data_IF_914121943729
#
_entry.id   IF_914121943729
#
_cell.length_a   1.000
_cell.length_b   1.000
_cell.length_c   1.000
_cell.angle_alpha   90.00
_cell.angle_beta   90.00
_cell.angle_gamma   90.00
#
_symmetry.space_group_name_H-M   'P 1'
#
loop_
_entity.id
_entity.type
_entity.pdbx_description
1 polymer ?
#
# COMPACT_ATOMS: atom_id res chain seq x y z
N UNK A 1 29.24 -0.31 23.00
CA UNK A 1 27.74 0.11 22.71
C UNK A 1 27.00 -1.38 23.23
N UNK A 2 26.24 -1.31 23.93
CA UNK A 2 25.57 -2.26 25.09
C UNK A 2 24.51 -2.44 24.67
N UNK A 3 23.73 -4.39 24.23
CA UNK A 3 22.46 -4.05 23.75
C UNK A 3 21.70 -4.44 25.15
N UNK A 4 20.23 -3.72 24.54
CA UNK A 4 19.33 -3.39 26.27
C UNK A 4 18.01 -4.04 25.19
N UNK A 5 17.26 -3.98 26.42
CA UNK A 5 15.83 -3.98 25.52
C UNK A 5 15.10 -3.69 25.04
N UNK A 6 15.46 -2.45 24.52
CA UNK A 6 15.58 -1.22 23.79
C UNK A 6 16.40 -1.11 22.70
N UNK A 7 16.85 -1.49 22.54
CA UNK A 7 18.15 -1.35 21.48
C UNK A 7 19.30 -0.89 21.65
N UNK A 8 20.35 -0.52 21.02
CA UNK A 8 21.73 -0.71 21.50
C UNK A 8 22.08 0.92 22.11
N UNK A 9 22.58 1.01 22.90
CA UNK A 9 23.05 2.32 23.56
C UNK A 9 24.11 2.44 23.63
N UNK A 10 24.40 3.64 23.11
CA UNK A 10 25.78 4.41 22.42
C UNK A 10 26.85 4.87 23.72
N UNK A 11 27.37 3.90 24.38
CA UNK A 11 28.02 4.23 25.28
C UNK A 11 29.20 5.33 24.94
N UNK A 12 30.05 5.16 23.85
CA UNK A 12 31.37 5.80 23.25
C UNK A 12 31.16 6.11 21.62
N UNK A 13 31.52 6.93 21.11
CA UNK A 13 31.68 7.63 20.08
C UNK A 13 33.01 8.06 19.29
N UNK A 14 33.76 7.11 18.83
CA UNK A 14 35.25 7.46 18.45
C UNK A 14 35.04 8.47 17.64
N UNK A 15 36.21 9.05 17.21
CA UNK A 15 36.18 10.54 16.20
C UNK A 15 36.66 10.18 15.04
N UNK A 16 36.64 8.64 15.01
CA UNK A 16 36.83 8.44 13.40
C UNK A 16 36.67 6.63 13.21
N UNK A 17 35.81 6.08 12.32
CA UNK A 17 35.62 7.00 10.95
C UNK A 17 34.22 8.07 10.93
N UNK A 18 34.76 9.24 11.60
CA UNK A 18 33.39 10.52 11.50
C UNK A 18 31.77 9.78 11.67
N UNK A 19 31.53 9.94 13.14
CA UNK A 19 30.32 9.92 13.06
C UNK A 19 29.28 11.08 13.25
N UNK A 20 27.79 11.42 12.47
CA UNK A 20 27.21 12.27 12.73
C UNK A 20 27.25 13.03 13.98
N UNK A 21 27.09 14.43 14.31
CA UNK A 21 27.32 15.08 15.45
C UNK A 21 26.06 14.90 16.02
N UNK A 22 24.64 14.52 15.46
CA UNK A 22 23.86 14.51 16.15
C UNK A 22 23.80 13.20 16.98
N UNK A 23 24.84 11.97 16.66
CA UNK A 23 24.29 11.02 17.65
C UNK A 23 25.40 11.16 19.07
N UNK A 24 24.93 11.25 20.05
CA UNK A 24 25.73 11.10 21.61
C UNK A 24 25.61 10.27 22.42
N UNK A 25 26.48 9.90 23.28
CA UNK A 25 27.27 9.11 24.28
C UNK A 25 25.65 9.13 25.57
N UNK A 26 24.64 8.14 25.40
CA UNK A 26 23.38 7.87 25.92
C UNK A 26 22.65 7.89 24.99
N UNK A 27 23.07 7.89 23.47
CA UNK A 27 21.15 7.92 22.68
C UNK A 27 21.31 6.12 22.67
N UNK A 28 19.84 5.83 22.51
CA UNK A 28 19.69 4.29 22.31
C UNK A 28 18.90 4.09 20.71
N UNK A 29 19.65 3.14 20.16
CA UNK A 29 19.47 2.96 18.42
C UNK A 29 18.62 2.22 18.84
N UNK A 30 17.56 2.27 18.60
CA UNK A 30 16.24 1.72 18.06
C UNK A 30 16.69 1.08 17.12
N UNK A 31 16.15 1.65 16.08
CA UNK A 31 16.22 1.20 14.15
C UNK A 31 17.63 1.68 13.78
N UNK A 32 17.75 0.45 12.65
CA UNK A 32 18.64 0.63 11.44
C UNK A 32 18.40 0.49 9.91
N UNK A 33 18.73 1.49 9.07
CA UNK A 33 18.40 1.12 8.02
C UNK A 33 16.59 0.79 7.65
N UNK A 34 15.74 1.40 9.21
CA UNK A 34 14.34 1.09 8.89
C UNK A 34 13.98 0.00 9.33
N UNK A 35 15.06 -0.58 10.00
CA UNK A 35 14.62 -2.24 10.46
C UNK A 35 14.59 -2.22 11.82
N UNK A 36 13.91 -2.43 13.06
CA UNK A 36 13.36 -2.13 14.14
C UNK A 36 14.21 -3.20 15.09
N UNK A 37 14.50 -2.71 16.27
CA UNK A 37 15.79 -3.10 17.45
C UNK A 37 15.04 -3.00 18.76
N UNK A 38 14.30 -2.45 18.76
CA UNK A 38 13.22 -1.82 19.99
C UNK A 38 12.48 -3.26 20.44
N UNK A 39 12.71 -3.89 21.33
CA UNK A 39 11.68 -5.14 22.34
C UNK A 39 12.17 -6.22 21.45
N UNK A 40 13.50 -6.25 20.89
CA UNK A 40 14.02 -7.69 20.24
C UNK A 40 15.15 -8.50 21.46
N UNK A 41 15.12 -9.80 21.37
CA UNK A 41 16.26 -10.35 22.29
C UNK A 41 17.33 -9.75 21.77
N UNK A 42 18.22 -9.72 23.06
CA UNK A 42 19.93 -9.19 22.64
C UNK A 42 20.62 -10.10 21.68
N UNK A 43 20.32 -11.34 21.48
CA UNK A 43 20.61 -12.01 20.06
C UNK A 43 20.53 -11.39 18.62
N UNK A 44 18.73 -11.13 19.09
CA UNK A 44 18.60 -10.75 17.49
C UNK A 44 19.05 -9.33 17.05
N UNK A 45 19.18 -8.24 18.38
CA UNK A 45 19.31 -6.70 18.02
C UNK A 45 21.08 -7.04 17.49
N UNK A 46 21.92 -7.75 18.11
CA UNK A 46 23.57 -8.16 17.59
C UNK A 46 22.96 -8.69 16.19
N UNK A 47 21.92 -9.39 15.74
CA UNK A 47 21.77 -10.29 14.60
C UNK A 47 21.63 -8.99 13.26
N UNK A 48 20.60 -8.71 14.09
CA UNK A 48 19.79 -7.34 12.69
C UNK A 48 20.58 -6.29 12.90
N UNK A 49 21.61 -5.47 13.95
CA UNK A 49 22.62 -4.72 13.58
C UNK A 49 23.71 -4.87 13.10
N UNK A 50 23.98 -6.09 12.81
CA UNK A 50 25.34 -6.46 12.09
C UNK A 50 25.05 -6.78 10.68
N UNK A 51 24.02 -7.17 10.02
CA UNK A 51 23.73 -7.24 9.22
C UNK A 51 23.88 -6.01 8.32
N UNK A 52 22.77 -4.82 9.20
CA UNK A 52 22.46 -3.50 8.48
C UNK A 52 24.20 -1.99 8.77
N UNK A 53 24.77 -2.80 9.41
CA UNK A 53 26.04 -1.59 9.58
C UNK A 53 26.91 -1.62 8.55
N UNK A 54 26.91 -0.71 8.10
CA UNK A 54 27.38 0.08 7.05
C UNK A 54 28.02 1.87 7.02
N UNK A 55 28.98 2.00 6.25
CA UNK A 55 29.11 3.37 6.21
C UNK A 55 27.99 3.79 5.53
N UNK A 56 27.49 5.02 5.89
CA UNK A 56 26.17 5.54 5.78
C UNK A 56 24.69 5.05 6.41
N UNK A 57 25.32 4.09 6.98
CA UNK A 57 23.94 3.69 7.45
C UNK A 57 22.95 4.48 7.94
N UNK A 58 21.57 4.62 8.10
CA UNK A 58 20.50 5.54 8.70
C UNK A 58 20.51 5.02 10.31
N UNK A 59 20.64 5.42 11.55
CA UNK A 59 19.92 5.26 12.39
C UNK A 59 18.93 6.31 13.12
N UNK A 60 17.85 5.79 13.43
CA UNK A 60 16.45 6.26 14.68
C UNK A 60 17.22 6.34 16.28
N UNK A 61 17.65 7.46 16.99
CA UNK A 61 17.90 7.56 17.98
C UNK A 61 16.74 8.19 18.68
N UNK A 62 16.36 7.37 19.95
CA UNK A 62 15.58 7.69 20.99
C UNK A 62 16.73 8.40 22.84
N UNK A 63 16.49 9.38 23.28
CA UNK A 63 16.75 9.07 24.47
C UNK A 63 16.60 8.32 25.44
N UNK A 64 17.51 7.54 25.91
CA UNK A 64 17.48 6.70 26.92
C UNK A 64 16.02 7.18 28.18
N UNK A 65 15.84 8.04 28.50
CA UNK A 65 15.00 9.00 29.43
C UNK A 65 13.67 8.91 28.91
N UNK A 66 13.39 8.99 27.77
CA UNK A 66 12.41 9.08 26.93
C UNK A 66 11.32 7.42 27.24
N UNK A 67 12.56 6.93 26.86
CA UNK A 67 12.37 5.20 27.09
C UNK A 67 11.92 5.07 28.14
N UNK A 68 13.18 4.95 28.91
CA UNK A 68 12.06 4.91 30.40
C UNK A 68 11.41 5.44 31.19
N UNK A 69 10.38 6.89 30.53
CA UNK A 69 9.29 7.43 31.14
C UNK A 69 8.33 6.52 30.07
N UNK A 70 8.37 6.37 28.95
CA UNK A 70 7.51 5.11 28.19
C UNK A 70 7.46 4.18 28.63
N UNK A 71 7.94 3.34 29.59
CA UNK A 71 8.53 2.27 30.25
C UNK A 71 7.75 2.43 31.35
N UNK A 72 7.82 2.76 32.27
CA UNK A 72 6.98 3.31 33.57
C UNK A 72 5.71 3.83 33.44
N UNK A 73 5.37 4.69 32.43
CA UNK A 73 3.89 4.99 32.15
C UNK A 73 3.38 3.74 31.61
N UNK A 74 3.91 3.04 31.28
CA UNK A 74 2.87 1.29 30.57
C UNK A 74 3.22 0.12 31.76
N UNK A 75 4.02 0.02 33.21
CA UNK A 75 4.39 -0.49 33.91
C UNK A 75 2.96 -0.30 35.01
N UNK A 76 2.42 0.76 34.85
CA UNK A 76 1.08 1.53 36.09
C UNK A 76 0.16 1.03 35.68
N UNK A 77 -0.25 0.63 33.99
CA UNK A 77 -1.34 0.46 33.67
C UNK A 77 -1.78 -0.90 34.15
N UNK A 78 -1.23 -2.17 34.50
CA UNK A 78 -1.28 -3.75 34.15
C UNK A 78 -1.50 -4.09 36.04
N UNK A 79 -1.48 -3.33 36.52
CA UNK A 79 -1.26 -3.57 38.38
C UNK A 79 -2.99 -3.12 38.67
N UNK A 80 -3.82 -2.78 38.11
CA UNK A 80 -4.92 -2.00 38.96
C UNK A 80 -6.56 -2.51 37.81
N UNK A 81 -6.78 -2.89 38.67
CA UNK A 81 -8.10 -3.70 37.73
C UNK A 81 -9.22 -2.56 38.05
N UNK A 82 -10.25 -2.73 37.01
CA UNK A 82 -11.66 -2.13 36.31
C UNK A 82 -11.89 -0.96 37.06
N UNK A 83 -11.77 0.04 36.39
CA UNK A 83 -13.32 1.08 36.07
C UNK A 83 -13.37 2.20 34.96
N UNK A 84 -14.59 2.43 34.75
CA UNK A 84 -14.55 3.24 33.34
C UNK A 84 -14.29 4.63 33.68
N UNK A 85 -13.89 5.33 33.15
CA UNK A 85 -14.04 6.82 33.11
C UNK A 85 -13.49 7.48 31.87
N UNK A 86 -14.15 8.07 31.26
CA UNK A 86 -14.58 8.85 29.99
C UNK A 86 -13.57 9.93 30.32
N UNK A 87 -12.37 9.99 30.01
CA UNK A 87 -11.24 11.60 29.67
C UNK A 87 -11.21 11.25 27.75
N UNK A 88 -11.57 12.45 27.60
CA UNK A 88 -11.49 12.69 26.08
C UNK A 88 -9.69 12.96 25.91
N UNK A 89 -9.25 11.99 24.98
CA UNK A 89 -8.17 11.98 24.48
C UNK A 89 -7.86 13.20 23.60
N UNK A 90 -6.83 14.05 24.21
CA UNK A 90 -6.08 14.96 23.13
C UNK A 90 -5.46 13.91 22.28
N UNK A 91 -5.83 13.79 21.12
CA UNK A 91 -5.04 13.41 19.72
C UNK A 91 -3.72 13.55 19.50
N UNK A 92 -2.61 13.50 20.06
CA UNK A 92 -1.31 13.07 20.01
C UNK A 92 -0.98 12.33 18.29
N UNK A 93 -1.31 13.40 17.67
CA UNK A 93 -0.97 12.60 15.98
C UNK A 93 0.33 12.74 15.82
N UNK A 94 1.08 11.47 15.89
CA UNK A 94 2.59 11.18 15.74
C UNK A 94 2.71 11.40 14.17
N UNK A 95 3.98 12.28 13.73
CA UNK A 95 4.39 12.17 12.17
C UNK A 95 4.25 10.62 11.79
N UNK A 96 3.76 10.72 10.70
CA UNK A 96 3.57 9.22 10.07
C UNK A 96 4.17 9.25 8.04
N UNK A 97 4.59 9.09 7.32
CA UNK A 97 5.64 8.50 6.71
C UNK A 97 4.60 7.53 5.64
N UNK A 98 3.82 8.42 4.39
CA UNK A 98 3.56 7.30 3.51
C UNK A 98 3.34 7.52 2.16
N UNK A 99 3.96 6.47 1.24
CA UNK A 99 4.67 6.32 -0.13
C UNK A 99 3.12 6.16 -0.89
N UNK A 100 3.54 7.27 -1.64
CA UNK A 100 2.23 7.43 -3.29
C UNK A 100 3.07 6.24 -4.13
N UNK A 101 2.74 5.43 -4.32
CA UNK A 101 3.28 4.78 -6.53
C UNK A 101 2.80 5.49 -7.15
N UNK A 102 3.52 6.07 -8.33
CA UNK A 102 3.02 6.48 -9.44
C UNK A 102 2.55 5.77 -10.84
N UNK A 103 1.52 4.91 -10.30
CA UNK A 103 1.48 3.94 -11.43
C UNK A 103 2.32 3.07 -12.65
N UNK A 104 1.64 2.08 -12.97
CA UNK A 104 2.65 0.58 -13.48
C UNK A 104 3.08 0.51 -14.63
N UNK A 105 4.49 0.10 -14.68
CA UNK A 105 4.97 -0.15 -16.02
C UNK A 105 6.64 0.04 -15.81
N UNK A 106 6.91 1.38 -15.89
CA UNK A 106 8.53 1.97 -15.83
C UNK A 106 8.83 3.00 -14.44
N UNK A 107 9.61 3.40 -13.79
CA UNK A 107 10.07 4.30 -13.14
C UNK A 107 9.62 5.49 -14.16
N UNK A 108 9.23 6.53 -13.94
CA UNK A 108 8.72 7.85 -14.53
C UNK A 108 10.31 8.49 -15.27
N UNK A 109 10.70 7.86 -16.50
CA UNK A 109 11.77 9.00 -17.13
C UNK A 109 11.89 10.37 -17.26
N UNK A 110 11.74 11.19 -16.31
CA UNK A 110 11.10 12.94 -16.36
C UNK A 110 12.55 13.57 -16.81
N UNK A 111 12.23 14.02 -17.45
CA UNK A 111 13.26 15.42 -18.31
C UNK A 111 13.30 16.22 -17.41
N UNK A 112 15.14 16.51 -17.33
CA UNK A 112 15.45 17.43 -15.82
C UNK A 112 14.37 18.65 -15.90
N UNK A 113 13.77 19.20 -16.67
CA UNK A 113 12.59 20.55 -17.10
C UNK A 113 11.74 19.84 -15.99
N UNK A 114 10.76 18.76 -16.48
CA UNK A 114 9.70 17.91 -15.67
C UNK A 114 10.05 17.80 -14.25
N UNK A 115 11.10 16.98 -14.16
CA UNK A 115 11.34 16.67 -12.51
C UNK A 115 11.29 18.14 -11.85
N UNK A 116 12.13 18.99 -12.13
CA UNK A 116 12.07 19.91 -11.65
C UNK A 116 10.58 20.76 -11.07
N UNK A 117 9.36 20.98 -12.18
CA UNK A 117 8.41 21.40 -12.07
C UNK A 117 8.05 20.27 -10.93
N UNK A 118 7.73 19.00 -11.16
CA UNK A 118 7.12 18.15 -9.89
C UNK A 118 7.70 18.93 -9.20
N UNK A 119 8.85 18.62 -8.78
CA UNK A 119 9.51 19.05 -7.36
C UNK A 119 9.27 20.41 -7.15
N UNK A 120 8.65 21.42 -7.79
CA UNK A 120 8.60 23.04 -7.31
C UNK A 120 6.79 22.22 -6.81
N UNK A 121 5.70 22.18 -7.61
CA UNK A 121 4.64 21.39 -7.22
C UNK A 121 4.29 20.78 -5.80
N UNK A 122 5.37 19.32 -5.48
CA UNK A 122 5.39 18.83 -4.64
C UNK A 122 5.63 19.92 -3.47
N UNK A 123 6.64 21.15 -3.33
CA UNK A 123 7.04 22.20 -2.16
C UNK A 123 5.99 22.93 -1.66
N UNK A 124 5.25 23.48 -2.98
CA UNK A 124 3.72 24.44 -2.71
C UNK A 124 2.71 23.50 -2.08
N UNK A 125 2.47 22.29 -2.40
CA UNK A 125 1.32 21.04 -1.23
C UNK A 125 2.81 20.99 -0.22
N UNK A 126 3.49 20.53 -0.16
CA UNK A 126 4.22 21.37 1.43
C UNK A 126 4.32 21.95 2.07
N UNK A 127 3.99 23.31 1.58
CA UNK A 127 3.87 24.30 2.28
C UNK A 127 2.54 24.38 2.91
N UNK A 128 1.78 23.98 1.94
CA UNK A 128 0.42 24.09 2.03
C UNK A 128 -0.16 23.48 3.02
N UNK A 129 0.32 22.21 3.31
CA UNK A 129 -0.54 21.23 3.98
C UNK A 129 0.56 20.83 5.39
N UNK A 130 1.54 22.04 5.52
CA UNK A 130 2.79 21.77 6.48
C UNK A 130 3.03 20.41 6.68
N UNK A 131 3.49 19.83 5.63
CA UNK A 131 4.16 18.10 5.22
C UNK A 131 4.84 18.31 4.63
N UNK A 132 6.22 17.18 4.49
CA UNK A 132 6.80 16.85 3.77
C UNK A 132 6.91 16.62 2.53
N UNK A 133 6.86 16.84 1.22
CA UNK A 133 5.89 15.86 -0.24
C UNK A 133 7.08 16.04 -1.31
N UNK A 134 7.90 14.81 -1.14
CA UNK A 134 9.19 14.81 -1.94
C UNK A 134 9.05 13.56 -2.68
N UNK A 135 9.79 13.76 -3.85
CA UNK A 135 9.69 12.68 -5.09
C UNK A 135 10.76 11.60 -4.62
N UNK A 136 10.77 10.32 -5.28
CA UNK A 136 11.65 9.53 -5.15
C UNK A 136 11.91 8.85 -5.97
N UNK A 137 13.50 8.66 -6.42
CA UNK A 137 13.79 8.21 -7.84
C UNK A 137 14.24 7.21 -7.45
N UNK A 138 14.56 6.05 -8.12
CA UNK A 138 15.05 4.61 -8.17
C UNK A 138 15.47 4.63 -9.51
N UNK A 139 16.37 3.67 -8.95
CA UNK A 139 17.55 2.97 -10.24
C UNK A 139 16.93 3.66 -11.99
N UNK A 140 15.50 3.36 -12.04
CA UNK A 140 15.25 3.79 -13.22
C UNK A 140 14.32 4.69 -14.01
N UNK A 141 14.16 5.69 -12.36
CA UNK A 141 13.77 6.89 -12.83
C UNK A 141 12.75 7.29 -11.70
N UNK A 142 11.21 8.09 -11.44
CA UNK A 142 10.82 8.47 -10.33
C UNK A 142 9.61 7.45 -10.02
N UNK A 143 10.14 6.28 -8.86
CA UNK A 143 8.77 5.61 -8.53
C UNK A 143 7.81 5.67 -7.84
N UNK A 144 7.94 6.77 -6.53
CA UNK A 144 6.74 7.33 -5.46
C UNK A 144 7.30 8.54 -5.32
N UNK A 145 5.88 9.04 -4.83
CA UNK A 145 6.16 10.13 -3.69
C UNK A 145 5.66 10.06 -2.48
N UNK A 146 6.80 10.77 -1.44
CA UNK A 146 6.96 10.37 -0.12
C UNK A 146 6.10 11.39 0.78
N UNK A 147 5.05 11.47 1.17
CA UNK A 147 4.74 12.48 2.00
C UNK A 147 4.73 11.99 3.72
N UNK A 148 5.40 13.07 4.31
CA UNK A 148 5.93 12.81 6.10
C UNK A 148 5.28 14.15 6.49
N UNK A 149 4.81 13.53 8.05
CA UNK A 149 4.07 14.47 8.40
C UNK A 149 2.97 14.38 9.52
N UNK A 150 2.12 14.97 9.72
CA UNK A 150 0.76 14.82 10.97
C UNK A 150 -0.17 13.48 9.47
N UNK A 151 -0.98 12.30 10.37
CA UNK A 151 -1.67 11.89 9.35
C UNK A 151 -2.86 12.71 8.74
N UNK A 152 -3.75 13.58 9.82
CA UNK A 152 -4.75 14.47 9.34
C UNK A 152 -3.75 15.39 8.09
N UNK A 153 -2.95 15.67 7.99
CA UNK A 153 -2.62 16.55 6.64
C UNK A 153 -1.77 15.77 5.71
N UNK A 154 -1.25 14.65 5.83
CA UNK A 154 -0.92 13.88 4.81
C UNK A 154 -2.96 13.74 4.02
N UNK A 155 -3.61 12.83 4.48
CA UNK A 155 -4.82 12.68 4.41
C UNK A 155 -5.85 14.08 3.61
N UNK A 156 -5.32 15.12 3.53
CA UNK A 156 -5.62 16.26 3.36
C UNK A 156 -4.53 16.12 2.07
N UNK A 157 -3.52 16.33 2.05
CA UNK A 157 -2.66 16.52 1.16
C UNK A 157 -3.01 15.27 -0.27
N UNK A 158 -3.11 14.15 0.06
CA UNK A 158 -3.24 13.06 -0.66
C UNK A 158 -3.78 13.22 -2.27
N UNK A 159 -5.37 13.95 -2.25
CA UNK A 159 -5.71 13.91 -2.85
C UNK A 159 -4.96 15.05 -4.38
N UNK A 160 -4.56 16.33 -3.53
CA UNK A 160 -3.75 17.12 -4.30
C UNK A 160 -2.88 16.51 -4.89
N UNK A 161 -2.21 16.07 -4.44
CA UNK A 161 -0.61 15.34 -4.76
C UNK A 161 -0.98 14.09 -5.63
N UNK A 162 -1.71 13.31 -5.70
CA UNK A 162 -2.30 12.48 -6.99
C UNK A 162 -3.18 13.37 -7.85
N UNK A 163 -3.55 14.55 -7.99
CA UNK A 163 -4.33 15.55 -8.71
C UNK A 163 -2.47 16.25 -9.87
N UNK A 164 -1.54 16.36 -9.28
CA UNK A 164 -0.49 16.53 -9.23
C UNK A 164 0.00 15.81 -10.60
N UNK A 165 0.38 14.56 -9.96
CA UNK A 165 1.37 13.53 -10.44
C UNK A 165 -0.10 12.66 -11.48
N UNK A 166 -1.31 13.14 -11.85
CA UNK A 166 -2.18 12.58 -12.99
C UNK A 166 -1.81 14.23 -13.76
N UNK A 167 -1.99 15.21 -13.32
CA UNK A 167 -1.46 16.10 -14.69
C UNK A 167 -0.33 15.94 -15.30
N UNK A 168 1.16 15.51 -14.14
CA UNK A 168 2.22 15.41 -15.16
C UNK A 168 2.35 13.60 -16.00
N UNK A 169 1.30 13.09 -16.23
CA UNK A 169 1.04 12.06 -16.80
C UNK A 169 0.65 12.12 -17.62
N UNK A 170 -0.99 12.93 -17.91
CA UNK A 170 -1.26 13.20 -18.97
C UNK A 170 -0.72 14.18 -19.70
N UNK A 171 0.28 14.97 -19.48
CA UNK A 171 0.49 15.81 -19.96
C UNK A 171 2.45 15.39 -21.25
N UNK A 172 2.92 14.06 -20.91
CA UNK A 172 3.49 12.84 -20.88
C UNK A 172 2.83 12.09 -22.51
N UNK A 173 1.61 12.30 -22.64
CA UNK A 173 0.89 10.97 -23.98
C UNK A 173 0.35 12.30 -24.69
N UNK A 174 0.71 13.47 -25.22
CA UNK A 174 0.14 13.98 -26.23
C UNK A 174 1.22 14.80 -27.10
N UNK A 175 1.73 13.89 -27.74
CA UNK A 175 2.54 14.66 -29.27
C UNK A 175 1.95 13.40 -30.26
N UNK A 176 0.44 13.48 -30.48
CA UNK A 176 -0.14 13.47 -32.06
C UNK A 176 -1.46 14.00 -31.69
N UNK A 177 -1.59 15.46 -32.66
CA UNK A 177 -3.00 15.10 -33.53
C UNK A 177 -4.07 16.10 -32.32
N UNK A 178 -3.84 17.85 -33.58
CA UNK A 178 -4.30 18.68 -32.58
C UNK A 178 -5.99 18.56 -33.10
N UNK A 179 -7.14 18.68 -32.58
CA UNK A 179 -8.62 19.39 -33.19
C UNK A 179 -9.22 20.23 -31.82
N UNK A 180 -9.49 21.37 -32.58
CA UNK A 180 -9.15 22.19 -31.56
C UNK A 180 -10.72 22.46 -30.21
N UNK A 181 -10.35 22.97 -29.03
CA UNK A 181 -10.86 23.29 -27.92
C UNK A 181 -11.63 24.36 -28.49
N UNK A 182 -13.46 24.72 -28.14
CA UNK A 182 -13.58 25.83 -28.59
C UNK A 182 -14.26 26.08 -26.38
N UNK A 183 -13.83 27.49 -26.35
CA UNK A 183 -13.93 27.98 -25.20
C UNK A 183 -15.51 28.33 -24.93
N UNK A 184 -15.66 27.75 -23.46
CA UNK A 184 -17.10 28.01 -22.97
C UNK A 184 -17.04 27.84 -22.13
N UNK A 185 -16.44 28.10 -21.16
CA UNK A 185 -17.81 29.27 -20.18
C UNK A 185 -18.07 28.55 -18.58
N UNK A 186 -17.50 29.64 -17.69
CA UNK A 186 -18.76 29.52 -16.06
C UNK A 186 -18.93 28.29 -15.28
N UNK A 187 -18.74 28.63 -14.09
CA UNK A 187 -18.94 27.20 -13.06
C UNK A 187 -20.45 27.37 -13.02
N UNK A 188 -21.51 26.52 -13.29
CA UNK A 188 -22.95 26.28 -13.19
C UNK A 188 -23.25 25.56 -11.80
N UNK A 189 -23.84 25.76 -10.94
CA UNK A 189 -23.81 25.33 -9.33
C UNK A 189 -24.58 23.77 -9.45
N UNK A 190 -23.64 23.68 -8.41
CA UNK A 190 -23.74 22.39 -7.94
C UNK A 190 -25.14 22.29 -7.66
N UNK A 191 -25.75 20.99 -7.91
CA UNK A 191 -27.33 20.29 -7.61
C UNK A 191 -27.03 19.05 -7.04
N UNK A 192 -27.75 18.67 -5.79
CA UNK A 192 -27.29 17.46 -5.07
C UNK A 192 -27.50 16.16 -6.15
N UNK A 193 -26.16 15.77 -6.43
CA UNK A 193 -26.44 14.36 -7.25
C UNK A 193 -27.35 12.97 -6.31
N UNK A 194 -28.25 12.62 -7.03
CA UNK A 194 -29.14 11.69 -6.89
C UNK A 194 -27.96 10.40 -7.24
N UNK A 195 -28.25 9.38 -5.82
CA UNK A 195 -27.43 8.04 -5.84
C UNK A 195 -28.41 7.45 -6.68
N UNK A 196 -27.55 7.43 -8.40
CA UNK A 196 -27.93 6.36 -9.26
C UNK A 196 -26.86 5.21 -9.00
N UNK A 197 -27.43 4.14 -8.68
CA UNK A 197 -27.07 2.84 -8.31
C UNK A 197 -26.93 2.48 -9.56
N UNK A 198 -25.70 1.87 -9.94
CA UNK A 198 -25.18 1.41 -11.69
C UNK A 198 -25.58 -0.36 -11.03
N UNK A 199 -26.74 -0.85 -12.02
CA UNK A 199 -27.28 -2.08 -12.07
C UNK A 199 -25.88 -2.75 -12.32
N UNK A 200 -25.91 -4.12 -11.40
CA UNK A 200 -24.40 -5.17 -12.17
C UNK A 200 -25.61 -5.81 -13.08
N UNK A 201 -24.23 -5.98 -14.30
CA UNK A 201 -25.03 -7.03 -15.70
C UNK A 201 -25.15 -8.27 -15.16
N UNK A 202 -25.91 -8.99 -15.41
CA UNK A 202 -26.58 -10.09 -15.02
C UNK A 202 -25.57 -11.05 -15.02
N UNK A 203 -24.68 -11.34 -15.73
CA UNK A 203 -23.16 -12.58 -15.89
C UNK A 203 -22.36 -11.77 -14.86
N UNK A 204 -22.15 -10.55 -13.80
CA UNK A 204 -21.73 -10.38 -12.86
C UNK A 204 -22.41 -10.61 -11.52
N UNK A 205 -21.46 -11.66 -10.75
CA UNK A 205 -21.93 -12.22 -10.05
C UNK A 205 -21.16 -11.26 -8.44
N UNK A 206 -21.99 -10.80 -7.46
CA UNK A 206 -21.84 -10.02 -6.34
C UNK A 206 -21.54 -11.33 -5.08
N UNK A 207 -20.76 -12.15 -5.60
CA UNK A 207 -19.72 -13.64 -4.69
C UNK A 207 -18.77 -13.14 -3.90
N UNK A 208 -18.83 -13.44 -2.72
CA UNK A 208 -17.61 -13.99 -1.76
C UNK A 208 -17.17 -14.95 -2.10
N UNK A 209 -15.81 -15.51 -2.60
CA UNK A 209 -15.34 -16.77 -2.82
C UNK A 209 -13.63 -16.32 -2.34
N UNK A 210 -13.52 -15.93 -1.11
CA UNK A 210 -12.39 -16.24 -0.41
C UNK A 210 -12.57 -16.48 0.80
N UNK A 211 -11.50 -16.76 1.26
CA UNK A 211 -10.76 -16.79 3.06
C UNK A 211 -9.41 -16.43 3.26
N UNK A 212 -9.26 -15.53 4.17
CA UNK A 212 -7.87 -15.36 4.92
C UNK A 212 -7.43 -16.11 5.54
N UNK A 213 -6.03 -16.45 5.73
CA UNK A 213 -4.93 -17.41 6.43
C UNK A 213 -3.97 -16.26 7.23
N UNK A 214 -4.08 -16.64 8.45
CA UNK A 214 -2.89 -15.75 9.26
C UNK A 214 -1.63 -16.25 8.86
N UNK A 215 -0.33 -14.88 8.78
CA UNK A 215 0.54 -14.63 8.23
C UNK A 215 1.37 -13.74 9.15
N UNK A 216 2.70 -14.38 9.83
CA UNK A 216 3.35 -13.43 11.09
C UNK A 216 3.12 -11.90 10.79
N UNK A 217 3.35 -11.58 9.96
CA UNK A 217 2.62 -10.20 10.08
C UNK A 217 2.01 -9.28 8.95
N UNK A 218 1.11 -10.75 7.85
CA UNK A 218 1.00 -10.29 6.67
C UNK A 218 -0.21 -10.69 6.44
N UNK A 219 -1.60 -10.91 5.42
CA UNK A 219 -2.43 -11.87 5.76
C UNK A 219 -2.70 -12.44 4.04
N UNK A 220 -2.71 -13.98 3.87
CA UNK A 220 -2.67 -14.72 2.59
C UNK A 220 -4.22 -14.74 2.31
N UNK A 221 -4.49 -14.09 0.76
CA UNK A 221 -5.66 -14.15 0.73
C UNK A 221 -5.81 -15.64 -0.26
N UNK A 222 -6.64 -16.39 0.30
CA UNK A 222 -7.27 -17.40 -0.76
C UNK A 222 -8.33 -17.35 -1.25
N UNK A 223 -8.44 -17.26 -2.73
CA UNK A 223 -9.61 -17.21 -3.55
C UNK A 223 -9.88 -17.99 -4.55
N UNK A 224 -10.85 -18.33 -4.35
CA UNK A 224 -11.10 -20.02 -5.73
C UNK A 224 -12.37 -19.09 -6.78
N UNK A 225 -12.40 -20.18 -7.87
CA UNK A 225 -13.78 -20.01 -8.94
C UNK A 225 -13.80 -21.05 -9.52
N UNK A 226 -15.07 -20.89 -10.91
CA UNK A 226 -15.25 -22.14 -11.73
C UNK A 226 -14.28 -21.43 -12.76
N UNK A 227 -13.56 -20.35 -12.97
CA UNK A 227 -12.12 -20.15 -13.94
C UNK A 227 -11.72 -19.29 -13.50
N UNK A 228 -9.83 -19.66 -14.41
CA UNK A 228 -9.42 -18.74 -13.73
C UNK A 228 -9.48 -17.18 -13.62
N UNK A 229 -10.23 -16.78 -14.53
CA UNK A 229 -10.57 -15.34 -14.33
C UNK A 229 -11.42 -15.34 -13.41
N UNK A 230 -12.45 -16.07 -12.93
CA UNK A 230 -12.87 -15.46 -11.53
C UNK A 230 -12.52 -16.02 -10.36
N UNK A 231 -11.64 -16.87 -10.13
CA UNK A 231 -10.39 -16.85 -9.27
C UNK A 231 -9.70 -15.57 -9.04
N UNK A 232 -9.34 -14.74 -10.21
CA UNK A 232 -8.38 -13.88 -10.16
C UNK A 232 -9.40 -12.55 -9.57
N UNK A 233 -10.25 -12.48 -9.86
CA UNK A 233 -11.27 -11.13 -9.60
C UNK A 233 -11.77 -11.72 -8.08
N UNK A 234 -11.74 -12.76 -7.91
CA UNK A 234 -12.26 -13.07 -6.43
C UNK A 234 -11.17 -12.39 -5.64
N UNK A 235 -9.75 -12.82 -6.18
CA UNK A 235 -8.61 -12.68 -5.04
C UNK A 235 -8.62 -11.12 -4.60
N UNK A 236 -8.95 -10.43 -6.45
CA UNK A 236 -9.06 -8.62 -5.93
C UNK A 236 -9.95 -8.19 -5.32
N UNK A 237 -11.13 -8.95 -4.97
CA UNK A 237 -12.27 -8.79 -4.26
C UNK A 237 -12.34 -9.41 -2.81
N UNK A 238 -11.22 -9.95 -3.12
CA UNK A 238 -10.69 -10.36 -0.94
C UNK A 238 -10.14 -9.16 -0.42
N UNK A 239 -8.84 -8.98 -1.61
CA UNK A 239 -7.89 -7.81 -1.28
C UNK A 239 -8.80 -6.26 -1.06
N UNK A 240 -9.80 -6.03 -1.52
CA UNK A 240 -10.59 -4.65 -1.07
C UNK A 240 -11.66 -4.92 0.03
N UNK A 241 -12.33 -6.09 0.32
CA UNK A 241 -13.04 -6.48 1.57
C UNK A 241 -12.12 -6.81 2.79
N UNK A 242 -10.79 -6.92 3.03
CA UNK A 242 -10.08 -6.91 3.36
C UNK A 242 -9.46 -5.51 4.27
N UNK A 243 -9.84 -4.32 3.57
CA UNK A 243 -9.44 -2.65 3.41
C UNK A 243 -10.61 -2.34 4.13
N UNK A 244 -12.02 -3.17 3.76
CA UNK A 244 -13.14 -2.22 3.81
C UNK A 244 -14.32 -3.48 3.85
N UNK A 245 -15.24 -3.53 4.32
CA UNK A 245 -16.33 -4.60 4.37
C UNK A 245 -17.55 -4.29 3.18
N UNK A 246 -17.39 -4.73 2.40
CA UNK A 246 -18.27 -4.58 0.82
C UNK A 246 -19.48 -4.63 1.22
N UNK A 247 -20.06 -5.06 2.13
CA UNK A 247 -21.66 -5.04 2.47
C UNK A 247 -21.95 -3.51 2.21
N UNK A 248 -21.37 -2.44 2.68
CA UNK A 248 -21.71 -0.98 2.42
C UNK A 248 -21.36 -0.25 1.48
N UNK A 249 -20.38 -0.86 1.27
CA UNK A 249 -20.10 -0.11 -0.65
C UNK A 249 -21.43 -0.52 -1.64
N UNK A 250 -21.46 0.71 -1.87
CA UNK A 250 -22.53 0.91 -3.04
C UNK A 250 -21.83 0.99 -4.80
N UNK A 251 -22.66 0.73 -5.99
CA UNK A 251 -22.10 1.00 -7.31
C UNK A 251 -22.47 1.82 -7.56
N UNK A 252 -21.82 2.39 -7.78
CA UNK A 252 -21.78 4.24 -8.34
C UNK A 252 -20.90 4.60 -9.49
N UNK A 253 -19.80 3.77 -9.40
CA UNK A 253 -18.73 4.05 -10.64
C UNK A 253 -18.32 2.66 -11.09
N UNK A 254 -18.21 2.78 -12.00
CA UNK A 254 -16.93 1.44 -12.60
C UNK A 254 -15.42 2.31 -13.00
N UNK A 255 -14.22 1.50 -12.66
CA UNK A 255 -12.65 1.46 -13.36
C UNK A 255 -12.89 0.09 -13.88
N UNK A 256 -11.97 0.57 -14.89
CA UNK A 256 -11.17 -0.45 -15.79
C UNK A 256 -10.11 -0.62 -15.52
N UNK A 257 -9.20 -1.87 -15.48
CA UNK A 257 -7.67 -1.86 -15.65
C UNK A 257 -7.26 -2.99 -16.19
N UNK A 258 -5.90 -2.42 -17.05
CA UNK A 258 -5.27 -3.17 -17.92
C UNK A 258 -3.97 -3.54 -17.59
N UNK A 259 -3.80 -5.46 -16.98
CA UNK A 259 -1.99 -5.87 -16.77
C UNK A 259 -1.93 -6.53 -17.98
N UNK A 260 -0.43 -6.77 -17.85
CA UNK A 260 0.60 -7.33 -18.52
C UNK A 260 1.69 -8.21 -17.62
N UNK A 261 1.63 -8.98 -18.11
CA UNK A 261 2.62 -10.17 -17.02
C UNK A 261 3.69 -10.66 -18.19
N UNK A 262 4.20 -11.36 -17.63
CA UNK A 262 5.26 -12.53 -18.40
C UNK A 262 5.20 -14.05 -17.91
N UNK A 263 4.44 -14.08 -17.01
CA UNK A 263 3.90 -15.68 -16.78
C UNK A 263 2.40 -14.77 -16.08
N UNK A 264 1.45 -16.12 -15.61
CA UNK A 264 0.24 -16.18 -15.18
C UNK A 264 0.82 -15.17 -13.81
N UNK A 265 1.88 -15.78 -13.22
CA UNK A 265 1.95 -15.30 -11.21
C UNK A 265 1.97 -13.01 -11.78
N UNK A 266 3.22 -13.08 -12.60
CA UNK A 266 3.00 -12.09 -12.91
C UNK A 266 2.25 -11.09 -13.24
N UNK A 267 1.23 -11.96 -14.25
CA UNK A 267 -0.27 -11.15 -14.57
C UNK A 267 -0.92 -10.73 -13.71
N UNK A 268 -0.77 -11.97 -12.10
CA UNK A 268 -1.83 -12.07 -10.99
C UNK A 268 -1.45 -10.52 -10.60
N UNK A 269 -0.10 -10.55 -9.92
CA UNK A 269 0.11 -10.07 -9.27
C UNK A 269 0.56 -8.35 -9.91
N UNK A 270 0.34 -7.80 -11.28
CA UNK A 270 0.19 -6.95 -11.62
C UNK A 270 -1.29 -6.27 -11.67
N UNK A 271 -2.28 -7.34 -12.18
CA UNK A 271 -3.74 -7.15 -11.74
C UNK A 271 -4.39 -6.54 -10.53
N UNK A 272 -3.61 -6.63 -9.23
CA UNK A 272 -4.17 -6.56 -7.94
C UNK A 272 -3.46 -4.85 -8.03
N UNK A 273 -2.14 -4.91 -8.30
CA UNK A 273 -1.19 -3.72 -7.81
C UNK A 273 -2.24 -2.72 -8.54
N UNK A 274 -2.68 -2.82 -9.59
CA UNK A 274 -3.47 -1.99 -10.81
C UNK A 274 -4.92 -1.62 -9.82
N UNK A 275 -5.11 -2.51 -9.09
CA UNK A 275 -6.73 -2.63 -8.09
C UNK A 275 -5.82 -1.56 -7.31
N UNK A 276 -4.20 -1.77 -6.32
CA UNK A 276 -4.66 -0.99 -5.31
C UNK A 276 -4.00 0.20 -5.39
N UNK A 277 -3.60 0.47 -6.68
CA UNK A 277 -3.00 2.09 -7.14
C UNK A 277 -4.30 2.41 -7.58
N UNK A 278 -5.00 1.93 -8.01
CA UNK A 278 -6.76 2.93 -8.33
C UNK A 278 -7.54 3.43 -6.85
N UNK A 279 -7.42 2.62 -6.03
CA UNK A 279 -7.51 2.67 -4.64
C UNK A 279 -7.25 3.49 -4.05
N UNK A 280 -5.53 3.47 -4.05
CA UNK A 280 -4.68 4.46 -3.28
C UNK A 280 -4.74 6.58 -3.92
N UNK A 281 -4.91 6.35 -5.31
CA UNK A 281 -5.00 7.37 -6.21
C UNK A 281 -6.63 8.13 -6.04
N UNK A 282 -7.27 7.26 -6.43
CA UNK A 282 -9.02 7.57 -6.48
C UNK A 282 -9.83 7.34 -5.40
N UNK A 283 -9.44 6.34 -4.15
CA UNK A 283 -10.09 5.90 -3.72
C UNK A 283 -11.47 5.00 -3.81
N UNK A 284 -11.16 4.44 -4.48
CA UNK A 284 -12.35 3.32 -5.28
C UNK A 284 -12.10 2.42 -4.70
N UNK A 285 -13.38 1.97 -4.47
CA UNK A 285 -13.62 0.17 -3.86
C UNK A 285 -14.19 -0.34 -4.64
N UNK A 286 -13.66 -1.39 -5.33
CA UNK A 286 -14.59 -2.33 -6.01
C UNK A 286 -15.40 -3.49 -5.18
N UNK A 287 -16.24 -3.70 -5.43
CA UNK A 287 -17.17 -4.33 -4.72
C UNK A 287 -17.41 -5.70 -5.46
N UNK A 288 -17.05 -6.09 -6.62
CA UNK A 288 -17.29 -6.66 -7.61
C UNK A 288 -16.56 -5.98 -8.70
N UNK A 289 -15.53 -7.44 -9.19
CA UNK A 289 -14.86 -7.22 -10.94
C UNK A 289 -15.13 -7.97 -11.55
N UNK A 290 -15.54 -7.53 -13.15
CA UNK A 290 -15.24 -8.43 -14.09
C UNK A 290 -14.41 -8.81 -14.95
N UNK A 291 -13.82 -9.90 -15.42
CA UNK A 291 -12.80 -10.01 -16.15
C UNK A 291 -13.55 -9.91 -17.88
N UNK A 292 -12.92 -8.44 -18.43
CA UNK A 292 -13.26 -8.07 -19.89
C UNK A 292 -12.77 -9.11 -20.86
N UNK A 293 -11.39 -9.40 -21.03
CA UNK A 293 -9.91 -10.06 -21.90
C UNK A 293 -9.59 -10.97 -20.66
N UNK A 294 -8.92 -12.00 -21.37
CA UNK A 294 -8.06 -12.73 -20.73
C UNK A 294 -6.99 -13.29 -22.09
N UNK A 295 -5.91 -13.13 -21.75
CA UNK A 295 -5.14 -13.83 -22.90
C UNK A 295 -3.82 -14.55 -21.96
N UNK A 296 -3.94 -15.86 -22.31
CA UNK A 296 -3.07 -16.83 -21.63
C UNK A 296 -2.13 -16.61 -22.18
N UNK A 297 -2.16 -16.88 -23.60
CA UNK A 297 -0.48 -16.62 -24.34
C UNK A 297 0.14 -15.39 -24.37
N UNK A 298 -0.14 -14.01 -24.13
CA UNK A 298 0.03 -12.69 -24.29
C UNK A 298 0.34 -12.21 -22.21
N UNK A 299 -0.39 -13.04 -21.78
CA UNK A 299 -0.39 -12.96 -20.24
C UNK A 299 -0.76 -11.59 -20.44
N UNK A 300 -1.71 -11.13 -20.75
CA UNK A 300 -2.43 -10.01 -20.58
C UNK A 300 -3.80 -9.87 -20.16
N UNK A 301 -4.22 -9.03 -19.03
CA UNK A 301 -5.86 -9.22 -18.68
C UNK A 301 -6.40 -7.78 -18.88
N UNK A 302 -7.27 -7.82 -18.77
CA UNK A 302 -8.85 -6.13 -18.93
C UNK A 302 -9.73 -6.83 -18.02
N UNK A 303 -9.76 -6.04 -16.86
CA UNK A 303 -10.67 -6.45 -15.71
C UNK A 303 -11.39 -4.49 -15.58
N UNK A 304 -12.63 -5.05 -15.21
CA UNK A 304 -13.63 -3.96 -14.64
C UNK A 304 -14.20 -3.93 -12.94
N UNK A 305 -13.99 -3.16 -12.61
CA UNK A 305 -14.41 -2.93 -11.07
C UNK A 305 -15.70 -1.98 -10.77
N UNK A 306 -16.34 -2.60 -10.15
CA UNK A 306 -17.70 -1.94 -10.27
C UNK A 306 -18.24 -1.64 -8.33
N UNK A 307 -17.79 -0.42 -8.25
CA UNK A 307 -17.90 -0.05 -7.25
C UNK A 307 -18.61 1.90 -6.86
N UNK A 308 -17.80 1.95 -5.62
CA UNK A 308 -17.80 3.76 -5.01
C UNK A 308 -16.54 3.83 -4.88
N UNK A 309 -16.48 5.64 -4.82
CA UNK A 309 -15.51 5.84 -3.97
C UNK A 309 -15.51 6.23 -2.70
N UNK A 310 -14.54 5.66 -1.66
CA UNK A 310 -14.39 5.11 0.06
C UNK A 310 -14.91 6.73 0.25
N UNK A 311 -16.48 6.35 1.50
CA UNK A 311 -16.29 7.55 1.85
C UNK A 311 -16.38 7.18 3.16
N UNK A 312 -15.31 7.53 4.27
CA UNK A 312 -15.37 7.76 6.00
C UNK A 312 -15.97 7.43 6.59
N UNK A 313 -16.81 8.03 6.85
CA UNK A 313 -18.29 8.09 7.09
C UNK A 313 -19.39 7.08 7.50
N UNK A 314 -19.50 6.16 5.92
CA UNK A 314 -20.17 5.43 5.60
C UNK A 314 -19.07 4.10 5.31
N UNK A 315 -18.17 3.84 4.82
CA UNK A 315 -17.69 2.73 5.38
C UNK A 315 -16.42 2.55 6.60
N UNK A 316 -15.76 1.31 7.01
CA UNK A 316 -15.52 1.29 8.29
C UNK A 316 -13.88 0.82 7.60
N UNK A 317 -12.68 1.93 8.60
CA UNK A 317 -11.83 1.02 7.96
C UNK A 317 -11.24 -0.06 8.50
N UNK A 318 -10.91 -0.83 7.60
CA UNK A 318 -10.05 -1.61 8.16
C UNK A 318 -8.73 -1.80 7.45
N UNK A 319 -7.91 -2.79 7.21
CA UNK A 319 -6.66 -2.55 7.58
C UNK A 319 -6.53 -2.11 5.89
N UNK A 320 -5.18 -1.06 6.13
CA UNK A 320 -4.40 -1.02 4.94
C UNK A 320 -3.44 -1.74 4.11
N UNK A 321 -3.49 -1.66 2.91
CA UNK A 321 -2.66 -3.03 2.24
C UNK A 321 -1.72 -2.40 1.73
N UNK A 322 -0.25 -2.45 1.95
CA UNK A 322 0.92 -1.49 1.58
C UNK A 322 1.30 -1.67 0.12
N UNK A 323 1.77 -3.00 -0.07
CA UNK A 323 1.61 -3.61 -1.27
C UNK A 323 1.40 -5.30 -1.32
N UNK A 324 1.31 -5.81 -2.74
CA UNK A 324 1.25 -7.23 -3.04
C UNK A 324 2.49 -7.74 -2.59
N UNK A 325 2.48 -8.96 -2.50
CA UNK A 325 4.15 -9.81 -2.50
C UNK A 325 3.76 -11.00 -3.66
N UNK A 326 4.72 -11.57 -4.27
CA UNK A 326 5.25 -12.39 -5.12
C UNK A 326 5.29 -13.84 -4.15
N UNK A 327 5.98 -13.20 -2.98
CA UNK A 327 6.25 -14.80 -1.75
C UNK A 327 5.16 -15.42 -1.22
N UNK A 328 4.77 -16.66 -1.60
CA UNK A 328 4.15 -17.35 -1.47
C UNK A 328 2.58 -17.61 -2.14
N UNK A 329 2.92 -16.67 -3.68
CA UNK A 329 2.23 -16.92 -4.51
C UNK A 329 1.31 -18.37 -5.17
N UNK A 330 0.56 -18.56 -5.55
CA UNK A 330 0.05 -19.46 -6.06
C UNK A 330 -1.14 -19.81 -6.72
N UNK A 331 -1.08 -19.90 -7.73
CA UNK A 331 -2.09 -20.14 -8.86
C UNK A 331 -2.42 -22.16 -9.08
N UNK A 332 -3.41 -22.72 -8.49
CA UNK A 332 -3.73 -23.59 -8.61
C UNK A 332 -4.93 -23.72 -9.60
N UNK A 333 -4.58 -25.07 -10.68
CA UNK A 333 -5.81 -24.67 -11.59
C UNK A 333 -5.76 -26.57 -11.76
N UNK A 334 -7.21 -27.37 -12.37
CA UNK A 334 -7.28 -28.84 -12.43
C UNK A 334 -5.82 -29.49 -12.97
N UNK A 335 -4.84 -28.91 -13.82
CA UNK A 335 -3.91 -29.55 -14.91
C UNK A 335 -2.31 -29.02 -14.07
N UNK A 336 -2.98 -28.21 -13.21
CA UNK A 336 -1.18 -27.92 -12.89
C UNK A 336 -1.11 -26.96 -11.83
N UNK A 337 -0.14 -26.79 -11.03
CA UNK A 337 0.15 -25.89 -9.90
C UNK A 337 0.70 -24.94 -10.24
N UNK A 338 1.53 -23.61 -10.15
CA UNK A 338 2.53 -22.50 -9.86
C UNK A 338 2.30 -21.82 -9.02
N UNK A 339 4.08 -22.07 -8.71
CA UNK A 339 4.18 -21.04 -7.40
C UNK A 339 5.76 -20.42 -8.29
N UNK A 340 6.29 -19.84 -7.10
CA UNK A 340 7.65 -18.89 -7.60
C UNK A 340 8.34 -20.15 -7.98
N UNK A 341 8.98 -21.08 -7.75
CA UNK A 341 9.74 -22.44 -7.92
C UNK A 341 9.32 -23.13 -9.18
N UNK A 342 8.14 -22.40 -9.88
CA UNK A 342 7.75 -23.11 -11.29
C UNK A 342 6.41 -23.77 -11.47
N UNK A 343 6.30 -24.28 -12.39
CA UNK A 343 4.98 -25.02 -12.45
C UNK A 343 5.25 -26.67 -12.01
N UNK A 344 4.69 -27.06 -11.73
CA UNK A 344 4.22 -28.51 -10.63
C UNK A 344 3.13 -29.41 -11.25
N UNK A 345 3.10 -30.23 -10.64
CA UNK A 345 1.64 -30.94 -10.48
C UNK A 345 0.68 -30.64 -8.99
N UNK A 346 -0.70 -30.73 -9.32
CA UNK A 346 -1.12 -30.46 -8.22
C UNK A 346 -1.70 -31.24 -7.59
N UNK A 347 -1.75 -31.47 -6.08
CA UNK A 347 -1.84 -32.44 -5.20
C UNK A 347 -3.31 -32.98 -5.00
N UNK A 348 -3.82 -33.93 -5.32
CA UNK A 348 -5.58 -34.26 -5.21
C UNK A 348 -5.98 -34.15 -3.71
N UNK A 349 -5.18 -33.97 -2.77
CA UNK A 349 -5.74 -33.47 -1.45
C UNK A 349 -5.37 -31.98 -1.31
N UNK A 350 -7.12 -31.48 -1.01
CA UNK A 350 -7.40 -30.51 -0.56
C UNK A 350 -8.22 -29.83 -2.35
N UNK A 351 -8.30 -30.28 -2.97
CA UNK A 351 -9.09 -29.53 -3.78
C UNK A 351 -10.85 -29.31 -3.55
N UNK A 352 -11.07 -28.34 -4.17
CA UNK A 352 -12.41 -27.93 -4.01
C UNK A 352 -13.07 -28.49 -5.16
N UNK A 353 -14.32 -29.06 -4.75
CA UNK A 353 -14.83 -30.09 -5.88
C UNK A 353 -15.59 -29.69 -6.44
N UNK A 354 -16.17 -28.31 -6.23
CA UNK A 354 -17.41 -27.01 -6.90
C UNK A 354 -16.38 -26.16 -7.33
N UNK A 355 -14.68 -25.56 -7.38
CA UNK A 355 -13.98 -24.82 -7.58
C UNK A 355 -12.71 -25.57 -8.57
N UNK A 356 -12.54 -25.48 -9.39
CA UNK A 356 -11.28 -26.25 -9.57
C UNK A 356 -9.96 -25.33 -9.82
N UNK A 357 -10.81 -23.98 -9.56
CA UNK A 357 -9.21 -22.93 -9.68
C UNK A 357 -9.07 -21.91 -8.58
N UNK A 358 -8.66 -22.12 -8.20
CA UNK A 358 -8.01 -21.46 -6.85
C UNK A 358 -6.65 -20.79 -6.64
N UNK A 359 -6.31 -19.08 -6.14
CA UNK A 359 -5.31 -18.41 -6.66
C UNK A 359 -4.97 -18.38 -4.82
N UNK A 360 -3.67 -17.88 -4.19
CA UNK A 360 -3.03 -17.75 -2.99
C UNK A 360 -2.26 -16.30 -3.37
N UNK A 361 -2.31 -15.55 -2.73
CA UNK A 361 -1.04 -14.11 -2.69
C UNK A 361 -1.59 -13.67 -1.31
N UNK A 362 -0.09 -13.42 -0.89
CA UNK A 362 0.25 -12.44 0.22
C UNK A 362 0.07 -11.25 0.13
N UNK A 363 -0.30 -10.25 0.99
CA UNK A 363 -0.42 -9.49 1.20
C UNK A 363 0.08 -8.58 2.33
N UNK A 364 1.12 -7.57 1.95
CA UNK A 364 1.65 -7.27 2.92
C UNK A 364 1.24 -5.30 4.03
N UNK A 365 0.50 -5.72 5.24
CA UNK A 365 -0.31 -4.77 5.88
C UNK A 365 -0.22 -3.91 6.98
#
# INVERSE_FOLDING_TARGET
MEATEYGYEVETILPNPGQDPSLKSGDTIVAIEGERLLGLAEEDIDHVFGVHFRHGAALLLLSSEELRNAAQSKGQMEDEGVAESDKRKSDMEHEATVRIPVGRATAWQLDEATAANVSNDLAIVSEKFGLAARAHFGDHGMESVILTGFPSAIAQARPEVVGILSFYRDGQLHKASEAPVEAAAGPAPITPMDTASLELPDHVRDVRQFQYHDHTADIIVHAWGTSLQEAFAQVCVGMFNYMTPLEKVGIAKTVEVEATGHDLLDLLYHLLDEFLYVFATEMHVSRCIEILSFDEHKFSIRARGYGEKMDLRKHEQGTEIKAITMHMMKILAPDFMLTEEGRGSRDADGQMSDFPFEAYVLLDI
#
